data_IF_538249226831
#
_entry.id   IF_538249226831
#
_cell.length_a   1.000
_cell.length_b   1.000
_cell.length_c   1.000
_cell.angle_alpha   90.00
_cell.angle_beta   90.00
_cell.angle_gamma   90.00
#
_symmetry.space_group_name_H-M   'P 1'
#
loop_
_entity.id
_entity.type
_entity.pdbx_description
1 polymer ?
#
# COMPACT_ATOMS: atom_id res chain seq x y z
N UNK A 1 -7.75 -31.93 34.84
CA UNK A 1 -8.82 -31.53 33.54
C UNK A 1 -7.99 -30.13 32.89
N UNK A 2 -7.64 -29.87 31.86
CA UNK A 2 -6.89 -28.28 31.27
C UNK A 2 -8.58 -27.75 30.95
N UNK A 3 -8.74 -26.92 31.51
CA UNK A 3 -9.82 -25.64 30.98
C UNK A 3 -9.52 -25.05 29.98
N UNK A 4 -10.17 -25.28 28.51
CA UNK A 4 -10.07 -24.98 27.29
C UNK A 4 -10.52 -23.54 27.82
N UNK A 5 -10.39 -22.08 28.07
CA UNK A 5 -11.39 -20.63 27.96
C UNK A 5 -10.61 -20.43 26.91
N UNK A 6 -11.80 -20.43 26.37
CA UNK A 6 -11.67 -19.28 24.75
C UNK A 6 -11.32 -18.14 24.80
N UNK A 7 -10.54 -17.76 23.80
CA UNK A 7 -10.16 -16.59 23.38
C UNK A 7 -10.31 -16.21 21.49
N UNK A 8 -10.64 -15.21 21.20
CA UNK A 8 -11.40 -14.21 21.64
C UNK A 8 -12.58 -14.36 19.62
N UNK A 9 -14.03 -14.03 19.95
CA UNK A 9 -14.47 -14.00 18.92
C UNK A 9 -15.10 -12.48 18.47
N UNK A 10 -14.35 -11.23 19.00
CA UNK A 10 -14.22 -10.07 18.25
C UNK A 10 -13.37 -9.61 17.37
N UNK A 11 -12.93 -10.30 16.63
CA UNK A 11 -11.52 -10.24 16.42
C UNK A 11 -12.04 -10.25 14.42
N UNK A 12 -12.66 -10.77 14.42
CA UNK A 12 -13.00 -11.24 12.31
C UNK A 12 -13.59 -9.80 12.21
N UNK A 13 -14.45 -8.89 12.60
CA UNK A 13 -15.16 -7.71 11.92
C UNK A 13 -14.03 -6.61 12.24
N UNK A 14 -13.06 -6.35 12.94
CA UNK A 14 -11.98 -5.72 13.03
C UNK A 14 -11.15 -6.30 12.25
N UNK A 15 -11.04 -7.10 11.62
CA UNK A 15 -9.59 -8.22 10.42
C UNK A 15 -10.84 -7.59 9.51
N UNK A 16 -11.54 -7.66 9.32
CA UNK A 16 -12.22 -7.04 7.72
C UNK A 16 -12.07 -5.76 7.79
N UNK A 17 -12.70 -4.85 8.51
CA UNK A 17 -12.50 -3.62 8.44
C UNK A 17 -10.75 -2.80 8.42
N UNK A 18 -10.12 -3.75 8.71
CA UNK A 18 -8.97 -3.67 8.24
C UNK A 18 -8.33 -3.85 6.97
N UNK A 19 -9.14 -5.35 6.64
CA UNK A 19 -8.34 -5.45 4.63
C UNK A 19 -9.27 -4.77 4.41
N UNK A 20 -10.50 -4.20 3.86
CA UNK A 20 -11.55 -3.01 3.70
C UNK A 20 -10.26 -1.62 3.03
N UNK A 21 -9.82 -1.27 5.07
CA UNK A 21 -9.26 -0.21 4.57
C UNK A 21 -7.70 -0.21 3.76
N UNK A 22 -7.07 -1.66 3.97
CA UNK A 22 -5.68 -2.19 3.00
C UNK A 22 -6.16 -1.60 1.63
N UNK A 23 -7.87 -2.58 1.30
CA UNK A 23 -7.66 -2.31 -0.08
C UNK A 23 -8.23 -1.42 -1.02
N UNK A 24 -8.62 -0.39 0.15
CA UNK A 24 -8.96 0.88 -0.51
C UNK A 24 -7.33 1.72 -0.70
N UNK A 25 -6.56 1.32 -0.13
CA UNK A 25 -5.01 2.16 -0.37
C UNK A 25 -4.65 1.87 -1.68
N UNK A 26 -4.59 -0.11 -1.93
CA UNK A 26 -4.00 -0.29 -2.49
C UNK A 26 -4.17 0.38 -3.80
N UNK A 27 -6.03 0.36 -3.84
CA UNK A 27 -6.52 0.48 -5.45
C UNK A 27 -6.70 1.92 -5.59
N UNK A 28 -5.99 3.28 -4.61
CA UNK A 28 -5.84 4.28 -4.45
C UNK A 28 -4.56 4.72 -5.24
N UNK A 29 -3.93 3.80 -5.18
CA UNK A 29 -2.13 3.59 -4.71
C UNK A 29 -2.44 3.09 -6.31
N UNK A 30 -2.81 2.15 -6.87
CA UNK A 30 -2.91 1.80 -8.21
C UNK A 30 -3.49 2.33 -8.77
N UNK A 31 -4.42 2.97 -9.34
CA UNK A 31 -4.98 3.87 -9.87
C UNK A 31 -4.28 5.19 -10.21
N UNK A 32 -3.49 5.44 -9.11
CA UNK A 32 -2.39 6.91 -9.26
C UNK A 32 -1.15 5.90 -10.35
N UNK A 33 -0.69 5.04 -10.11
CA UNK A 33 0.00 4.46 -11.15
C UNK A 33 -0.79 4.00 -12.18
N UNK A 34 -1.48 3.28 -12.57
CA UNK A 34 -2.32 3.59 -13.71
C UNK A 34 -3.10 4.53 -14.48
N UNK A 35 -2.78 5.67 -13.89
CA UNK A 35 -3.27 7.12 -14.45
C UNK A 35 -2.23 7.04 -15.86
N UNK A 36 -2.71 7.66 -16.95
CA UNK A 36 -2.58 8.24 -17.84
C UNK A 36 -0.68 9.23 -17.71
N UNK A 37 -1.20 9.81 -17.14
CA UNK A 37 -0.13 10.83 -16.63
C UNK A 37 1.03 10.07 -15.74
N UNK A 38 1.04 9.18 -14.78
CA UNK A 38 1.51 8.50 -14.55
C UNK A 38 2.43 7.38 -15.09
N UNK A 39 1.92 6.53 -15.66
CA UNK A 39 2.23 5.78 -17.12
C UNK A 39 3.16 6.57 -18.27
N UNK A 40 2.77 8.09 -18.77
CA UNK A 40 3.48 8.58 -19.51
C UNK A 40 4.72 9.58 -18.86
N UNK A 41 4.96 9.93 -17.71
CA UNK A 41 6.00 10.09 -17.04
C UNK A 41 6.68 9.22 -16.33
N UNK A 42 6.09 8.00 -16.18
CA UNK A 42 6.47 6.71 -15.42
C UNK A 42 6.93 7.14 -13.87
N UNK A 43 6.49 7.76 -13.21
CA UNK A 43 6.37 7.77 -12.32
C UNK A 43 4.73 8.20 -11.85
N UNK A 44 4.92 8.06 -10.39
CA UNK A 44 3.82 8.43 -9.12
C UNK A 44 3.66 9.19 -8.09
N UNK A 45 3.33 10.11 -7.74
CA UNK A 45 3.08 10.41 -7.03
C UNK A 45 2.12 9.97 -5.57
N UNK A 46 2.57 9.04 -4.47
CA UNK A 46 1.53 8.81 -4.04
C UNK A 46 1.91 9.27 -2.32
N UNK A 47 0.53 9.96 -1.84
CA UNK A 47 0.02 10.39 -0.96
C UNK A 47 -0.39 9.77 0.16
N UNK A 48 -0.08 9.41 1.73
CA UNK A 48 -0.60 8.83 2.85
C UNK A 48 -1.65 9.87 3.59
N UNK A 49 -2.79 9.42 3.52
CA UNK A 49 -3.23 9.96 4.23
C UNK A 49 -3.47 9.35 5.63
N UNK A 50 -3.90 10.70 6.57
CA UNK A 50 -4.09 10.18 8.02
C UNK A 50 -4.66 9.50 8.44
N UNK A 51 -5.85 8.67 8.28
CA UNK A 51 -6.50 7.44 8.38
C UNK A 51 -5.75 6.07 7.97
N UNK A 52 -4.63 5.93 6.85
CA UNK A 52 -3.92 5.01 6.26
C UNK A 52 -3.17 4.68 7.65
N UNK A 53 -2.52 3.27 7.79
CA UNK A 53 -2.19 2.48 8.94
C UNK A 53 -0.30 2.45 8.06
N UNK A 54 0.57 2.85 8.92
CA UNK A 54 1.85 2.84 8.71
C UNK A 54 2.58 1.40 8.16
N UNK A 55 1.94 0.34 8.71
CA UNK A 55 2.90 -0.84 8.76
C UNK A 55 1.70 -1.62 7.02
N UNK A 56 0.34 -0.69 6.96
CA UNK A 56 0.08 -1.28 6.08
C UNK A 56 0.59 -0.56 4.43
N UNK A 57 1.31 1.20 5.29
CA UNK A 57 1.61 1.58 3.84
C UNK A 57 2.74 0.98 3.65
N UNK A 58 4.32 0.91 4.52
CA UNK A 58 4.99 0.09 4.24
C UNK A 58 4.97 -1.29 3.32
N UNK A 59 4.69 -2.11 3.93
CA UNK A 59 3.69 -3.20 3.16
C UNK A 59 3.81 -3.15 1.85
N UNK A 60 2.59 -2.32 1.43
CA UNK A 60 2.48 -1.96 0.07
C UNK A 60 3.69 -1.38 -0.97
N UNK A 61 4.45 -0.35 -0.44
CA UNK A 61 5.82 -0.02 -1.03
C UNK A 61 6.44 -1.05 -0.99
N UNK A 62 6.88 -1.89 0.21
CA UNK A 62 7.55 -3.24 -0.33
C UNK A 62 7.32 -4.04 -1.31
N UNK A 63 5.89 -4.24 -1.88
CA UNK A 63 5.20 -5.27 -2.86
C UNK A 63 5.38 -4.30 -4.30
N UNK A 64 5.40 -2.54 -3.99
CA UNK A 64 5.68 -2.38 -5.20
C UNK A 64 6.99 -2.48 -5.56
N UNK A 65 8.23 -1.78 -4.65
CA UNK A 65 9.81 -2.10 -4.67
C UNK A 65 10.16 -3.29 -4.77
N UNK A 66 9.71 -4.26 -5.03
CA UNK A 66 9.83 -5.81 -5.10
C UNK A 66 10.15 -6.38 -6.50
N UNK A 67 9.36 -5.27 -7.81
CA UNK A 67 9.77 -5.15 -9.16
C UNK A 67 11.27 -4.50 -8.57
N UNK A 68 12.05 -5.15 -9.59
CA UNK A 68 13.55 -4.35 -9.76
C UNK A 68 13.64 -2.87 -10.04
N UNK A 69 12.85 -2.75 -11.19
CA UNK A 69 12.25 -1.80 -12.16
C UNK A 69 11.68 -0.37 -11.32
N UNK A 70 11.41 -0.51 -9.80
CA UNK A 70 10.78 0.22 -9.38
C UNK A 70 11.65 1.23 -8.27
N UNK A 71 11.98 2.32 -8.33
CA UNK A 71 12.92 2.80 -7.44
C UNK A 71 11.42 3.99 -6.76
N UNK A 72 11.95 4.14 -4.95
CA UNK A 72 11.42 5.24 -4.62
C UNK A 72 12.19 6.14 -3.96
N UNK A 73 11.05 7.71 -4.06
CA UNK A 73 11.74 8.39 -3.25
C UNK A 73 11.17 9.14 -2.52
N UNK A 74 11.59 9.24 -1.13
CA UNK A 74 10.68 9.79 0.20
C UNK A 74 10.42 11.14 -0.16
N UNK A 75 9.94 12.10 0.17
CA UNK A 75 10.01 13.54 0.12
C UNK A 75 9.77 14.05 1.69
N UNK A 76 9.76 15.15 1.82
CA UNK A 76 9.91 15.94 3.39
C UNK A 76 8.22 16.13 3.28
N UNK A 77 7.76 16.36 2.64
CA UNK A 77 6.03 16.24 3.18
C UNK A 77 5.41 15.40 3.37
N UNK A 78 6.24 13.71 3.87
CA UNK A 78 5.71 12.82 4.04
C UNK A 78 4.36 11.94 2.52
N UNK A 79 5.09 12.49 1.25
CA UNK A 79 4.46 11.84 0.04
C UNK A 79 5.31 11.15 -0.19
N UNK A 80 5.39 10.27 -0.75
CA UNK A 80 6.25 8.81 -1.39
C UNK A 80 6.32 9.18 -3.23
N UNK A 81 7.33 9.57 -3.69
CA UNK A 81 7.07 9.55 -5.55
C UNK A 81 7.62 8.23 -5.53
N UNK A 82 7.29 7.34 -6.45
CA UNK A 82 8.08 6.14 -7.15
C UNK A 82 8.17 6.09 -8.58
N UNK A 83 8.66 6.06 -8.77
CA UNK A 83 9.15 5.14 -10.58
C UNK A 83 9.67 4.38 -11.12
N UNK A 84 9.40 3.94 -12.49
CA UNK A 84 9.65 2.85 -12.97
C UNK A 84 10.03 2.81 -14.35
N UNK A 85 10.91 1.88 -14.83
CA UNK A 85 11.33 1.89 -16.14
C UNK A 85 10.70 0.18 -16.61
N UNK A 86 9.72 1.24 -17.45
CA UNK A 86 9.26 -0.08 -18.75
C UNK A 86 10.08 -0.44 -19.68
N UNK A 87 10.83 -1.34 -19.22
CA UNK A 87 11.83 -2.17 -19.86
C UNK A 87 10.88 -2.90 -20.58
N UNK A 88 10.99 -2.61 -22.23
CA UNK A 88 10.19 -3.42 -22.90
C UNK A 88 11.40 -4.40 -23.65
N UNK A 89 10.31 -6.13 -23.00
CA UNK A 89 10.77 -6.87 -24.08
C UNK A 89 10.46 -6.90 -25.33
#
# INVERSE_FOLDING_TARGET
MPTVTAKPAADKNAQTLAQTRRQVLRDRVQRTIASPTAQKEKSALLERMPGDDDADWEELLAELTEHDNLTIAHRDDGSVQIFWTVTKD
#
